data_IF_607444049165
#
_entry.id   IF_607444049165
#
_cell.length_a   1.000
_cell.length_b   1.000
_cell.length_c   1.000
_cell.angle_alpha   90.00
_cell.angle_beta   90.00
_cell.angle_gamma   90.00
#
_symmetry.space_group_name_H-M   'P 1'
#
loop_
_entity.id
_entity.type
_entity.pdbx_description
1 polymer ?
#
# COMPACT_ATOMS: atom_id res chain seq x y z
N UNK A 1 -5.83 23.41 -3.44
CA UNK A 1 -5.04 22.18 -2.95
C UNK A 1 -5.79 20.86 -3.48
N UNK A 2 -7.27 20.80 -3.36
CA UNK A 2 -8.16 19.54 -3.06
C UNK A 2 -8.32 18.92 -4.99
N UNK A 3 -7.96 19.84 -5.63
CA UNK A 3 -7.90 19.98 -7.21
C UNK A 3 -6.60 18.92 -7.65
N UNK A 4 -5.62 19.17 -7.13
CA UNK A 4 -3.89 18.95 -7.62
C UNK A 4 -4.00 17.21 -7.07
N UNK A 5 -5.45 17.27 -5.84
CA UNK A 5 -4.80 16.08 -5.05
C UNK A 5 -5.89 14.67 -6.00
N UNK A 6 -6.88 15.32 -6.37
CA UNK A 6 -7.99 14.53 -7.12
C UNK A 6 -7.12 14.21 -8.50
N UNK A 7 -6.62 14.96 -8.87
CA UNK A 7 -5.84 14.66 -10.31
C UNK A 7 -4.46 14.05 -10.47
N UNK A 8 -4.15 14.13 -9.01
CA UNK A 8 -2.78 13.08 -8.50
C UNK A 8 -3.29 11.63 -8.33
N UNK A 9 -4.40 11.68 -7.86
CA UNK A 9 -4.91 9.92 -7.56
C UNK A 9 -5.47 9.34 -8.52
N UNK A 10 -6.05 10.56 -9.41
CA UNK A 10 -7.26 9.44 -10.80
C UNK A 10 -5.58 9.48 -11.78
N UNK A 11 -4.66 10.18 -11.77
CA UNK A 11 -3.42 9.89 -12.69
C UNK A 11 -2.88 8.81 -12.33
N UNK A 12 -2.55 8.34 -10.69
CA UNK A 12 -2.10 7.44 -10.50
C UNK A 12 -2.68 6.01 -10.54
N UNK A 13 -3.93 6.10 -10.19
CA UNK A 13 -4.85 4.80 -10.79
C UNK A 13 -4.77 4.20 -11.81
N UNK A 14 -5.01 5.62 -13.21
CA UNK A 14 -4.94 5.08 -13.94
C UNK A 14 -3.54 4.62 -14.83
N UNK A 15 -2.26 4.99 -14.25
CA UNK A 15 -1.28 4.58 -14.37
C UNK A 15 -0.78 2.99 -13.83
N UNK A 16 -1.20 2.85 -12.43
CA UNK A 16 -1.33 1.62 -11.83
C UNK A 16 -1.92 0.45 -12.99
N UNK A 17 -3.47 1.37 -12.69
CA UNK A 17 -4.59 0.09 -13.62
C UNK A 17 -3.69 -0.54 -15.00
N UNK A 18 -2.87 1.07 -15.50
CA UNK A 18 -2.12 0.43 -16.91
C UNK A 18 -1.16 -0.89 -16.74
N UNK A 19 0.39 -0.13 -15.95
CA UNK A 19 0.82 -1.27 -15.18
C UNK A 19 0.76 -2.22 -15.00
N UNK A 20 -0.29 -2.41 -13.94
CA UNK A 20 -0.50 -3.90 -13.64
C UNK A 20 -1.58 -4.73 -14.65
N UNK A 21 -2.45 -3.93 -15.22
CA UNK A 21 -3.24 -4.62 -16.20
C UNK A 21 -2.82 -5.01 -17.80
N UNK A 22 -1.89 -4.11 -18.08
CA UNK A 22 -1.46 -4.56 -19.35
C UNK A 22 0.17 -4.63 -19.14
N UNK A 23 1.14 -4.22 -18.56
CA UNK A 23 2.59 -4.40 -18.42
C UNK A 23 2.94 -5.66 -17.77
N UNK A 24 2.18 -5.27 -16.57
CA UNK A 24 2.62 -6.86 -15.80
C UNK A 24 2.04 -8.36 -16.02
N UNK A 25 0.76 -8.36 -16.08
CA UNK A 25 0.10 -9.15 -17.23
C UNK A 25 0.54 -9.56 -18.00
N UNK A 26 1.48 -8.84 -19.25
CA UNK A 26 2.09 -9.39 -20.29
C UNK A 26 2.97 -10.21 -20.29
N UNK A 27 3.48 -9.62 -19.49
CA UNK A 27 5.17 -10.67 -18.87
C UNK A 27 4.69 -11.86 -18.31
N UNK A 28 3.89 -11.85 -17.17
CA UNK A 28 3.67 -13.08 -16.63
C UNK A 28 2.87 -14.04 -17.94
N UNK A 29 1.88 -13.75 -18.72
CA UNK A 29 1.62 -14.19 -19.90
C UNK A 29 2.55 -14.95 -20.80
N UNK A 30 3.62 -14.30 -20.83
CA UNK A 30 5.09 -14.68 -22.00
C UNK A 30 5.60 -15.15 -21.56
N UNK A 31 6.18 -14.56 -20.33
CA UNK A 31 7.19 -15.39 -19.78
C UNK A 31 7.10 -16.06 -18.27
N UNK A 32 5.77 -15.79 -17.87
CA UNK A 32 5.70 -16.44 -16.40
C UNK A 32 6.34 -15.59 -15.19
N UNK A 33 7.25 -15.01 -15.73
CA UNK A 33 7.76 -13.96 -14.55
C UNK A 33 8.56 -12.46 -15.32
N UNK A 34 8.00 -11.46 -14.24
CA UNK A 34 8.55 -10.20 -14.60
C UNK A 34 9.58 -9.90 -15.24
N UNK A 35 9.79 -9.37 -15.95
CA UNK A 35 10.98 -8.62 -17.27
C UNK A 35 11.49 -7.38 -15.95
N UNK A 36 12.66 -6.85 -15.88
CA UNK A 36 13.02 -5.86 -15.18
C UNK A 36 12.94 -4.52 -15.42
N UNK A 37 11.87 -4.28 -16.60
CA UNK A 37 11.12 -3.29 -16.95
C UNK A 37 9.54 -3.36 -16.00
N UNK A 38 8.95 -4.16 -16.22
CA UNK A 38 7.58 -4.53 -15.73
C UNK A 38 8.42 -4.43 -14.03
N UNK A 39 9.15 -5.09 -13.52
CA UNK A 39 9.33 -4.69 -11.44
C UNK A 39 9.89 -3.49 -11.60
N UNK A 40 10.71 -2.48 -12.92
CA UNK A 40 10.82 -0.98 -12.07
C UNK A 40 10.06 -0.11 -11.95
N UNK A 41 9.00 -0.66 -13.32
CA UNK A 41 7.65 0.41 -12.95
C UNK A 41 6.68 -0.18 -12.02
N UNK A 42 6.37 -1.34 -11.59
CA UNK A 42 5.92 -1.69 -10.11
C UNK A 42 6.36 -1.28 -9.20
N UNK A 43 7.74 -1.42 -9.04
CA UNK A 43 7.91 -0.46 -7.81
C UNK A 43 7.91 1.16 -7.80
N UNK A 44 8.21 1.55 -8.70
CA UNK A 44 8.06 3.26 -8.96
C UNK A 44 6.36 3.55 -8.98
N UNK A 45 5.75 2.83 -8.98
CA UNK A 45 3.85 2.80 -8.87
C UNK A 45 4.21 2.41 -7.09
N UNK A 46 4.61 1.72 -6.67
CA UNK A 46 4.54 1.30 -4.87
C UNK A 46 5.28 2.59 -4.34
N UNK A 47 6.66 2.93 -5.06
CA UNK A 47 7.00 4.15 -4.22
C UNK A 47 5.97 5.63 -4.31
N UNK A 48 5.16 5.69 -5.30
CA UNK A 48 4.46 6.85 -5.41
C UNK A 48 3.22 6.93 -4.88
N UNK A 49 2.57 5.84 -4.79
CA UNK A 49 1.63 5.20 -3.62
C UNK A 49 2.24 5.48 -2.77
N UNK A 50 3.10 5.32 -1.98
CA UNK A 50 3.88 5.53 -0.26
C UNK A 50 3.81 6.78 -0.12
N UNK A 51 4.31 7.55 -1.20
CA UNK A 51 3.99 8.57 -1.18
C UNK A 51 3.36 9.98 -0.81
N UNK A 52 1.88 9.11 -1.38
CA UNK A 52 1.04 9.73 -2.58
C UNK A 52 0.04 10.31 -0.44
N UNK A 53 0.59 10.17 0.55
CA UNK A 53 0.09 10.52 2.00
C UNK A 53 0.47 11.99 1.76
N UNK A 54 1.32 12.09 1.40
CA UNK A 54 2.00 13.93 1.78
C UNK A 54 0.97 14.71 0.00
N UNK A 55 0.07 14.64 -0.84
CA UNK A 55 -0.46 14.97 -1.27
C UNK A 55 -1.71 15.54 -0.42
N UNK A 56 -2.14 15.13 0.39
CA UNK A 56 -3.35 14.41 1.35
C UNK A 56 -2.95 15.20 2.97
N UNK A 57 -1.76 15.45 3.36
CA UNK A 57 -1.34 16.11 4.67
C UNK A 57 -0.47 17.67 4.39
N UNK A 58 -0.80 18.58 4.82
CA UNK A 58 0.06 19.97 4.43
C UNK A 58 1.56 20.17 5.65
N UNK A 59 1.98 18.35 5.62
CA UNK A 59 3.47 18.28 6.24
C UNK A 59 4.23 18.27 5.14
N UNK A 60 5.28 19.38 5.34
CA UNK A 60 6.73 19.31 4.42
C UNK A 60 7.49 18.03 4.66
N UNK A 61 7.90 17.25 3.62
CA UNK A 61 8.71 15.75 3.42
C UNK A 61 9.91 16.36 4.37
N UNK A 62 10.58 15.46 5.15
CA UNK A 62 9.52 13.99 5.00
C UNK A 62 9.27 13.91 6.94
N UNK A 63 8.62 15.42 7.63
CA UNK A 63 8.08 15.23 8.65
C UNK A 63 6.00 14.33 8.64
N UNK A 64 6.69 13.54 9.36
CA UNK A 64 5.11 12.99 9.85
C UNK A 64 3.91 13.92 10.29
N UNK A 65 2.57 13.33 10.15
CA UNK A 65 1.71 13.82 10.49
C UNK A 65 1.20 14.01 12.57
N UNK A 66 1.02 15.12 12.95
CA UNK A 66 1.17 14.39 14.42
C UNK A 66 0.11 13.67 14.78
N UNK A 67 0.75 12.60 15.84
CA UNK A 67 -0.09 11.81 16.16
C UNK A 67 -1.61 12.23 17.12
N UNK A 68 -2.28 10.84 17.09
CA UNK A 68 -3.80 11.52 17.69
C UNK A 68 -3.42 11.56 19.12
N UNK A 69 -4.10 12.89 19.75
CA UNK A 69 -4.00 12.90 21.17
C UNK A 69 -4.88 11.64 22.26
N UNK A 70 -5.46 11.13 21.56
CA UNK A 70 -6.07 9.92 21.97
C UNK A 70 -5.07 8.64 22.07
N UNK A 71 -4.25 8.22 23.60
CA UNK A 71 -3.64 7.28 23.85
C UNK A 71 -4.20 5.95 23.58
N UNK A 72 -5.62 5.64 23.42
CA UNK A 72 -6.19 4.18 23.03
C UNK A 72 -6.32 4.04 21.48
N UNK A 73 -6.32 5.38 20.62
CA UNK A 73 -6.14 5.25 19.62
C UNK A 73 -4.59 5.48 19.03
N UNK A 74 -3.55 5.57 19.66
CA UNK A 74 -1.86 5.68 19.48
C UNK A 74 -1.79 4.25 19.64
N UNK A 75 -2.07 3.53 20.34
CA UNK A 75 -1.63 2.46 20.78
C UNK A 75 -2.57 0.98 19.86
N UNK A 76 -3.47 1.65 19.53
CA UNK A 76 -4.27 0.61 18.43
C UNK A 76 -3.49 0.55 17.22
N UNK A 77 -3.53 2.16 16.87
CA UNK A 77 -2.54 2.27 15.59
C UNK A 77 -1.22 1.39 15.10
N UNK A 78 -0.49 1.33 16.62
CA UNK A 78 0.64 0.52 16.73
C UNK A 78 0.80 -0.91 16.63
N UNK A 79 -0.83 -1.47 17.21
CA UNK A 79 -0.88 -2.63 17.35
C UNK A 79 -1.04 -3.30 15.63
N UNK A 80 -2.04 -2.18 15.08
CA UNK A 80 -2.32 -3.27 13.48
C UNK A 80 -0.66 -2.76 12.82
N UNK A 81 -0.12 -1.59 12.88
CA UNK A 81 1.04 -1.93 11.95
C UNK A 81 1.86 -2.51 12.35
N UNK A 82 1.96 -3.13 13.57
CA UNK A 82 3.15 -4.14 14.32
C UNK A 82 2.84 -5.35 13.70
N UNK A 83 1.64 -5.87 13.58
CA UNK A 83 0.55 -7.18 13.75
C UNK A 83 0.64 -7.18 11.65
N UNK A 84 0.94 -6.21 11.45
CA UNK A 84 0.68 -6.07 9.80
C UNK A 84 2.06 -6.39 9.34
N UNK A 85 3.23 -5.96 10.07
CA UNK A 85 4.60 -5.66 9.33
C UNK A 85 4.61 -7.21 9.81
N UNK A 86 4.21 -7.94 11.19
CA UNK A 86 4.72 -9.22 11.39
C UNK A 86 3.84 -10.14 10.23
N UNK A 87 3.11 -9.99 10.13
CA UNK A 87 1.92 -10.73 8.58
C UNK A 87 3.09 -10.78 7.16
N UNK A 88 3.41 -9.52 7.07
CA UNK A 88 3.69 -9.62 5.93
C UNK A 88 5.03 -10.02 5.87
N UNK A 89 6.31 -9.50 6.83
CA UNK A 89 7.39 -10.17 7.08
C UNK A 89 7.67 -12.09 6.93
N UNK A 90 6.72 -12.85 7.39
CA UNK A 90 6.40 -13.96 7.28
C UNK A 90 5.95 -14.49 6.08
N UNK A 91 5.08 -13.69 5.19
CA UNK A 91 4.57 -14.02 4.02
C UNK A 91 5.70 -13.92 3.34
N UNK A 92 6.79 -13.07 3.04
CA UNK A 92 7.58 -12.87 2.18
C UNK A 92 8.62 -13.83 2.50
N UNK A 93 9.02 -14.29 3.93
CA UNK A 93 9.81 -15.41 4.16
C UNK A 93 9.11 -16.87 3.39
N UNK A 94 8.05 -16.78 3.67
CA UNK A 94 7.38 -18.33 2.79
C UNK A 94 7.04 -18.33 1.88
N UNK A 95 7.15 -17.21 0.72
CA UNK A 95 7.30 -16.98 -0.30
C UNK A 95 8.73 -17.21 -0.86
N UNK A 96 9.44 -16.54 -0.42
CA UNK A 96 10.56 -16.44 -0.63
C UNK A 96 11.05 -15.00 -1.52
N UNK A 97 11.76 -14.33 -1.60
CA UNK A 97 12.16 -13.26 -2.48
C UNK A 97 12.11 -13.11 -4.03
N UNK A 98 12.39 -13.97 -4.60
CA UNK A 98 12.34 -14.53 -6.00
C UNK A 98 10.76 -13.91 -6.50
N UNK A 99 9.75 -15.06 -5.75
CA UNK A 99 8.38 -15.06 -6.26
C UNK A 99 7.74 -14.03 -5.74
N UNK A 100 8.07 -13.18 -4.16
CA UNK A 100 7.43 -12.57 -3.67
C UNK A 100 7.49 -11.18 -5.03
N UNK A 101 8.52 -10.83 -5.40
CA UNK A 101 9.13 -9.78 -6.13
C UNK A 101 8.63 -10.14 -7.68
N UNK A 102 8.04 -11.42 -8.08
CA UNK A 102 7.53 -12.23 -9.50
C UNK A 102 8.57 -12.40 -10.37
N UNK A 103 10.07 -12.81 -9.67
CA UNK A 103 10.93 -12.85 -10.59
C UNK A 103 11.58 -14.29 -11.06
N UNK A 104 10.72 -15.17 -9.57
CA UNK A 104 10.90 -16.77 -10.44
C UNK A 104 9.25 -17.18 -10.78
N UNK A 105 9.46 -18.36 -11.55
CA UNK A 105 8.32 -19.34 -11.63
C UNK A 105 7.27 -19.25 -10.64
N UNK A 106 6.58 -19.41 -10.72
CA UNK A 106 5.41 -19.48 -9.88
C UNK A 106 5.09 -20.38 -9.25
N UNK A 107 5.38 -21.42 -8.78
CA UNK A 107 4.14 -22.24 -8.04
C UNK A 107 3.45 -22.28 -6.85
N UNK A 108 2.46 -22.30 -7.06
CA UNK A 108 1.23 -21.95 -6.18
C UNK A 108 1.58 -22.67 -5.04
N UNK A 109 2.11 -21.71 -3.74
CA UNK A 109 2.60 -21.97 -2.61
C UNK A 109 1.19 -21.63 -1.26
N UNK A 110 0.62 -23.44 -1.15
CA UNK A 110 -0.68 -23.47 -0.44
C UNK A 110 -0.25 -23.48 0.80
N UNK A 111 1.48 -23.77 1.65
CA UNK A 111 1.93 -24.44 3.01
C UNK A 111 1.49 -22.83 3.83
N UNK A 112 1.72 -22.93 4.93
CA UNK A 112 1.68 -22.40 6.50
C UNK A 112 0.69 -20.88 6.00
N UNK A 113 1.20 -19.82 6.02
CA UNK A 113 0.29 -18.91 6.11
C UNK A 113 -0.66 -18.67 4.84
N UNK A 114 -0.42 -18.95 3.89
CA UNK A 114 -0.78 -19.53 2.71
C UNK A 114 -1.91 -20.39 2.52
N UNK A 115 -1.94 -20.71 3.48
CA UNK A 115 -3.46 -21.88 3.64
C UNK A 115 -4.63 -21.19 4.38
N UNK A 116 -4.32 -20.11 4.86
CA UNK A 116 -5.11 -19.31 5.44
C UNK A 116 -5.88 -18.40 4.22
N UNK A 117 -4.76 -18.04 3.71
CA UNK A 117 -4.70 -16.56 2.61
C UNK A 117 -4.26 -16.77 1.33
N UNK A 118 -5.06 -16.74 0.15
CA UNK A 118 -4.08 -16.46 -0.82
C UNK A 118 -3.25 -15.34 -1.10
N UNK A 119 -3.18 -14.12 -0.48
CA UNK A 119 -2.77 -12.89 -0.57
C UNK A 119 -2.13 -12.58 0.62
N UNK A 120 -1.62 -13.15 1.43
CA UNK A 120 -1.22 -12.60 3.01
C UNK A 120 -0.64 -11.28 3.11
N UNK A 121 0.18 -11.23 2.26
CA UNK A 121 1.03 -10.03 2.02
C UNK A 121 0.24 -9.20 2.08
N UNK A 122 -1.12 -8.74 1.04
CA UNK A 122 -2.24 -7.86 0.94
C UNK A 122 -2.76 -8.10 2.19
N UNK A 123 -3.02 -8.87 2.92
CA UNK A 123 -3.74 -8.54 4.24
C UNK A 123 -2.87 -7.87 5.43
N UNK A 124 -1.72 -8.60 5.46
CA UNK A 124 -0.04 -7.15 6.62
C UNK A 124 -0.24 -6.02 5.93
N UNK A 125 -0.34 -5.86 4.12
CA UNK A 125 -0.43 -4.46 3.79
C UNK A 125 -1.57 -3.42 4.53
N UNK A 126 -2.49 -4.21 4.05
CA UNK A 126 -4.04 -3.69 4.75
C UNK A 126 -3.96 -3.12 5.94
N UNK A 127 -3.45 -4.40 6.72
CA UNK A 127 -3.01 -3.68 8.43
C UNK A 127 -2.57 -2.67 8.34
N UNK A 128 -1.55 -2.80 7.95
CA UNK A 128 -0.79 -1.19 7.65
C UNK A 128 -1.09 0.23 7.55
N UNK A 129 -1.73 -0.03 6.80
CA UNK A 129 -2.17 1.09 6.15
C UNK A 129 -3.52 1.75 7.23
N UNK A 130 -4.54 0.84 7.74
CA UNK A 130 -5.22 0.73 8.68
C UNK A 130 -4.82 1.58 10.44
N UNK A 131 -3.59 0.76 10.27
CA UNK A 131 -2.92 1.68 11.64
C UNK A 131 -2.55 2.96 11.35
N UNK A 132 -1.89 3.39 9.83
CA UNK A 132 -1.27 4.75 9.40
C UNK A 132 -2.45 5.82 9.56
N UNK A 133 -3.55 5.01 8.60
CA UNK A 133 -4.95 5.94 8.83
C UNK A 133 -5.61 6.30 10.24
N UNK A 134 -5.81 5.13 10.99
CA UNK A 134 -6.16 5.61 12.66
C UNK A 134 -4.73 6.75 13.34
N UNK A 135 -3.69 6.32 12.83
CA UNK A 135 -2.73 7.20 13.43
C UNK A 135 -2.75 9.13 13.30
N UNK A 136 -3.25 9.24 12.37
CA UNK A 136 -3.33 10.11 11.51
C UNK A 136 -4.60 11.05 13.13
N UNK A 137 -4.84 12.21 13.68
CA UNK A 137 -5.58 12.93 13.86
C UNK A 137 -6.80 13.26 13.07
N UNK A 138 -7.89 12.27 13.86
CA UNK A 138 -8.90 12.33 13.06
C UNK A 138 -9.82 13.90 12.61
N UNK A 139 -9.30 15.36 13.34
CA UNK A 139 -9.38 16.39 12.77
C UNK A 139 -9.41 16.52 11.30
N UNK A 140 -8.09 15.86 10.79
CA UNK A 140 -7.94 16.26 9.09
C UNK A 140 -9.13 15.75 8.45
N UNK A 141 -9.84 14.05 8.89
CA UNK A 141 -10.70 13.50 8.56
C UNK A 141 -12.32 14.47 8.47
N UNK A 142 -12.02 14.95 9.69
CA UNK A 142 -13.50 15.85 9.33
C UNK A 142 -13.33 17.50 9.02
N UNK A 143 -12.25 17.93 8.86
CA UNK A 143 -12.12 19.06 7.93
C UNK A 143 -12.38 18.71 6.47
N UNK A 144 -11.91 17.66 6.16
CA UNK A 144 -11.85 16.53 4.89
C UNK A 144 -13.67 16.49 4.18
N UNK A 145 -14.20 16.11 5.42
CA UNK A 145 -15.77 15.68 5.53
C UNK A 145 -16.41 17.17 5.70
N UNK A 146 -16.65 17.65 6.26
CA UNK A 146 -17.00 19.28 6.13
C UNK A 146 -16.89 20.06 5.12
N UNK A 147 -15.61 20.08 4.53
CA UNK A 147 -15.44 20.85 3.57
C UNK A 147 -16.40 20.03 2.27
N UNK A 148 -16.60 18.68 2.58
CA UNK A 148 -17.42 17.85 1.25
C UNK A 148 -18.69 18.10 1.36
N UNK A 149 -19.14 18.38 2.44
CA UNK A 149 -20.58 19.15 3.09
C UNK A 149 -21.12 19.77 2.76
N UNK A 150 -20.30 20.81 3.09
CA UNK A 150 -20.60 22.14 3.25
C UNK A 150 -20.82 22.98 1.78
N UNK A 151 -20.06 22.18 0.63
CA UNK A 151 -20.20 22.51 -0.69
C UNK A 151 -21.38 21.80 -1.74
#
# INVERSE_FOLDING_TARGET
MMIKFIVSSITLSLLSFYVFRVVVRRDYLNKEKLSPISYTLETLIFALHANSIYLFFPVSWPNFPPLPDNNSLVYGSIAFIVIGLIILTISFLNLGSGTSFGLDKNKLKTKYIYQYSRNPQLVGYGLILIGFVTSVRLKWWRIVVSYCIIK
#
